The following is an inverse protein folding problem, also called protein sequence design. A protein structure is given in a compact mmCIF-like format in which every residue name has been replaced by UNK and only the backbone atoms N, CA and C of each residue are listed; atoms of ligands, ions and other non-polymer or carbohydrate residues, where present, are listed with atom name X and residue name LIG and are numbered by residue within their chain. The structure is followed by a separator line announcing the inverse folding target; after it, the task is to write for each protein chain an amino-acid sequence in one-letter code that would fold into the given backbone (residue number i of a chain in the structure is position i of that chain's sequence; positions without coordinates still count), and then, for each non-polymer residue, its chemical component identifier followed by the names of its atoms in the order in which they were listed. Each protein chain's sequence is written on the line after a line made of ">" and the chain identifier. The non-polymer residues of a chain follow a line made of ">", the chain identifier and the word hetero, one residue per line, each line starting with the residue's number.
data_IF_916972131732
#
_entry.id   IF_916972131732
#
_cell.length_a   1.000
_cell.length_b   1.000
_cell.length_c   1.000
_cell.angle_alpha   90.00
_cell.angle_beta   90.00
_cell.angle_gamma   90.00
#
_symmetry.space_group_name_H-M   'P 1'
#
loop_
_entity.id
_entity.type
_entity.pdbx_description
1 polymer ?
#
# COMPACT_ATOMS: atom_id res chain seq x y z
N UNK A 1 -12.39 0.04 11.55
CA UNK A 1 -11.69 -0.97 11.97
C UNK A 1 -10.35 -0.72 12.63
N UNK A 2 -9.99 -1.04 13.91
CA UNK A 2 -9.21 -1.09 14.70
C UNK A 2 -7.39 -1.02 14.07
N UNK A 3 -6.81 -0.13 14.39
CA UNK A 3 -5.07 -0.24 13.97
C UNK A 3 -5.09 -1.77 14.98
N UNK A 4 -3.73 -2.54 15.00
CA UNK A 4 -3.16 -3.26 15.37
C UNK A 4 -2.14 -3.23 15.77
N UNK A 5 -1.51 -3.51 16.92
CA UNK A 5 0.34 -3.54 17.52
C UNK A 5 0.46 -4.45 17.64
N UNK A 6 1.58 -4.86 16.68
CA UNK A 6 2.21 -5.81 17.12
C UNK A 6 4.45 -5.61 17.63
N UNK A 7 4.38 -6.60 18.91
CA UNK A 7 5.59 -6.53 19.45
C UNK A 7 6.49 -7.44 19.01
N UNK A 8 7.25 -7.52 18.91
CA UNK A 8 8.40 -8.90 19.33
C UNK A 8 8.61 -9.21 20.32
N UNK A 9 8.57 -10.92 20.97
CA UNK A 9 9.10 -11.04 22.35
C UNK A 9 10.31 -10.77 23.04
N UNK A 10 11.04 -10.80 21.66
CA UNK A 10 12.58 -11.00 22.22
C UNK A 10 13.76 -10.07 22.05
N UNK A 11 12.95 -8.61 20.89
CA UNK A 11 13.43 -7.47 20.05
C UNK A 11 12.90 -6.50 20.37
N UNK A 12 13.01 -5.47 20.41
CA UNK A 12 12.78 -4.08 20.15
C UNK A 12 11.83 -3.48 19.17
N UNK A 13 11.86 -4.86 18.53
CA UNK A 13 10.54 -4.53 17.22
C UNK A 13 9.22 -4.40 17.37
N UNK A 14 8.69 -3.37 16.97
CA UNK A 14 7.30 -2.98 17.25
C UNK A 14 6.99 -2.96 15.55
N UNK A 15 5.55 -2.83 15.48
CA UNK A 15 4.93 -2.74 14.01
C UNK A 15 3.17 -2.65 14.14
N UNK A 16 2.63 -1.41 13.62
CA UNK A 16 1.29 -1.32 13.80
C UNK A 16 0.60 -1.40 12.71
N UNK A 17 0.05 -2.16 12.52
CA UNK A 17 -0.91 -2.31 10.84
C UNK A 17 -1.96 -1.87 11.32
N UNK A 18 -2.33 -0.93 9.79
CA UNK A 18 -3.15 -0.01 9.76
C UNK A 18 -4.00 -0.42 8.62
N UNK A 19 -5.19 -0.53 8.28
CA UNK A 19 -5.84 -0.50 7.38
C UNK A 19 -5.89 0.99 6.58
N UNK A 20 -5.26 0.96 5.60
CA UNK A 20 -4.94 2.33 4.77
C UNK A 20 -5.22 2.04 3.49
N UNK A 21 -6.12 3.37 2.96
CA UNK A 21 -6.29 3.27 1.70
C UNK A 21 -5.50 4.67 0.80
N UNK A 22 -5.27 4.75 -0.08
CA UNK A 22 -4.97 5.67 -1.13
C UNK A 22 -6.39 6.02 -2.61
N UNK A 23 -6.03 7.54 -2.69
CA UNK A 23 -6.86 7.94 -3.54
C UNK A 23 -6.40 9.31 -3.88
N UNK A 24 -6.24 9.51 -5.57
CA UNK A 24 -6.03 10.53 -5.81
C UNK A 24 -7.04 11.67 -5.90
N UNK A 25 -7.05 12.82 -4.83
CA UNK A 25 -7.96 14.08 -4.90
C UNK A 25 -7.83 14.75 -6.43
N UNK A 26 -9.06 15.06 -7.07
CA UNK A 26 -9.39 15.89 -8.44
C UNK A 26 -10.42 16.67 -8.67
N UNK A 27 -10.32 17.70 -8.65
CA UNK A 27 -11.58 18.45 -9.26
C UNK A 27 -11.71 17.77 -10.87
N UNK A 28 -11.04 17.38 -11.56
CA UNK A 28 -11.11 16.77 -12.80
C UNK A 28 -11.63 15.60 -12.78
N UNK A 29 -12.62 15.90 -14.10
CA UNK A 29 -13.64 14.57 -13.95
C UNK A 29 -12.98 13.65 -15.35
N UNK A 30 -12.48 14.05 -16.20
CA UNK A 30 -12.02 13.26 -17.43
C UNK A 30 -10.41 12.53 -17.61
N UNK A 31 -10.08 11.65 -18.28
CA UNK A 31 -8.46 11.07 -18.06
C UNK A 31 -7.67 12.36 -19.07
N UNK A 32 -8.03 12.72 -20.47
CA UNK A 32 -7.19 14.16 -20.76
C UNK A 32 -6.92 15.18 -19.75
N UNK A 33 -7.75 15.50 -19.07
CA UNK A 33 -7.04 16.15 -18.01
C UNK A 33 -6.40 15.51 -17.05
N UNK A 34 -6.61 14.58 -16.86
CA UNK A 34 -5.29 13.88 -15.94
C UNK A 34 -4.10 14.05 -16.24
N UNK A 35 -3.92 12.87 -17.41
CA UNK A 35 -2.47 13.15 -18.13
C UNK A 35 -2.10 14.28 -18.50
N UNK A 36 -2.67 15.51 -19.25
CA UNK A 36 -1.79 16.70 -19.12
C UNK A 36 -2.03 17.89 -18.21
N UNK A 37 -2.22 17.43 -16.84
CA UNK A 37 -2.70 18.50 -15.92
C UNK A 37 -1.34 18.13 -15.37
N UNK A 38 -0.84 19.52 -14.75
CA UNK A 38 0.30 19.96 -14.30
C UNK A 38 -0.09 19.36 -12.65
N UNK A 39 1.07 19.06 -12.21
CA UNK A 39 1.22 18.20 -11.03
C UNK A 39 0.40 19.41 -9.56
N UNK A 40 -0.28 20.48 -9.68
CA UNK A 40 -0.88 20.66 -8.53
C UNK A 40 -2.62 20.30 -8.41
N UNK A 41 -2.73 20.08 -9.29
CA UNK A 41 -4.26 19.51 -9.80
C UNK A 41 -4.77 18.21 -9.44
N UNK A 42 -3.88 17.54 -8.58
CA UNK A 42 -3.76 15.87 -8.25
C UNK A 42 -2.91 16.18 -6.76
N UNK A 43 -3.68 15.62 -5.69
CA UNK A 43 -3.42 15.61 -4.95
C UNK A 43 -3.31 13.82 -4.32
N UNK A 44 -2.25 13.07 -4.10
CA UNK A 44 -2.34 11.98 -3.41
C UNK A 44 -2.68 12.27 -1.68
N UNK A 45 -3.82 11.29 -1.33
CA UNK A 45 -4.35 11.05 -0.07
C UNK A 45 -3.93 9.90 0.07
N UNK A 46 -3.29 10.15 1.49
CA UNK A 46 -3.21 8.48 2.17
C UNK A 46 -3.78 8.76 3.27
N UNK A 47 -5.14 7.64 3.77
CA UNK A 47 -5.72 7.61 5.22
C UNK A 47 -6.25 6.55 5.60
N UNK A 48 -6.53 6.67 6.45
CA UNK A 48 -7.06 5.03 7.45
C UNK A 48 -8.80 4.86 6.69
N UNK A 49 -8.76 3.52 6.36
CA UNK A 49 -9.83 2.96 5.80
C UNK A 49 -11.06 3.32 7.01
N UNK A 50 -12.16 3.84 6.78
CA UNK A 50 -13.33 4.07 7.40
C UNK A 50 -14.29 4.66 6.83
N UNK A 51 -15.67 4.63 7.18
CA UNK A 51 -16.74 4.92 6.41
C UNK A 51 -16.77 6.10 5.58
N UNK A 52 -16.53 6.99 5.74
CA UNK A 52 -16.15 8.21 5.43
C UNK A 52 -14.94 7.98 4.11
N UNK A 53 -14.09 8.01 3.98
CA UNK A 53 -12.48 7.88 3.41
C UNK A 53 -13.23 6.88 2.32
N UNK A 54 -13.92 5.36 2.77
CA UNK A 54 -14.18 4.48 1.85
C UNK A 54 -15.22 5.01 0.69
N UNK A 55 -16.07 6.35 1.16
CA UNK A 55 -17.18 6.69 -0.20
C UNK A 55 -16.24 7.53 -1.00
N UNK A 56 -14.99 8.43 -0.20
CA UNK A 56 -14.39 9.24 -1.33
C UNK A 56 -13.28 8.28 -2.27
N UNK A 57 -12.49 7.34 -1.58
CA UNK A 57 -12.06 6.31 -2.13
C UNK A 57 -12.63 5.97 -3.79
N UNK A 58 -13.82 5.19 -3.67
CA UNK A 58 -14.62 4.58 -4.10
C UNK A 58 -15.14 5.70 -5.28
N UNK A 59 -14.95 6.74 -4.87
CA UNK A 59 -15.48 8.44 -6.44
C UNK A 59 -14.28 8.59 -6.83
N UNK A 60 -12.89 7.92 -6.52
CA UNK A 60 -11.89 8.81 -6.65
C UNK A 60 -11.66 7.88 -8.10
N UNK A 61 -11.01 9.02 -9.49
CA UNK A 61 -10.58 7.53 -10.64
C UNK A 61 -9.47 7.18 -10.67
N UNK A 62 -8.24 7.16 -9.90
CA UNK A 62 -7.49 6.43 -9.02
C UNK A 62 -7.41 6.23 -7.65
N UNK A 63 -7.76 4.32 -7.33
CA UNK A 63 -7.33 4.60 -5.97
C UNK A 63 -7.04 3.28 -5.43
N UNK A 64 -6.56 3.33 -4.20
CA UNK A 64 -6.57 1.84 -3.92
C UNK A 64 -6.30 1.32 -2.19
N UNK A 65 -5.25 0.00 -2.05
CA UNK A 65 -5.17 0.24 -0.90
C UNK A 65 -3.69 0.24 -0.84
N UNK A 66 -3.01 0.94 0.40
CA UNK A 66 -1.90 1.28 0.88
C UNK A 66 -1.38 0.48 2.02
N UNK A 67 -0.29 -0.12 1.82
CA UNK A 67 0.23 -1.28 2.93
C UNK A 67 1.34 -0.77 3.22
N UNK A 68 1.78 -0.49 4.30
CA UNK A 68 3.26 0.07 4.98
C UNK A 68 3.74 -1.44 5.88
N UNK A 69 4.82 -2.33 5.43
CA UNK A 69 5.48 -3.19 5.19
C UNK A 69 6.84 -3.32 6.05
N UNK A 70 7.61 -3.87 6.74
CA UNK A 70 8.87 -3.24 7.09
C UNK A 70 9.75 -4.54 6.64
N UNK A 71 10.86 -3.61 5.59
CA UNK A 71 11.99 -4.55 5.13
C UNK A 71 13.13 -4.61 6.16
N UNK A 72 13.45 -6.02 6.17
CA UNK A 72 14.53 -6.67 7.38
C UNK A 72 16.05 -6.36 6.62
N UNK A 73 16.17 -6.35 5.71
CA UNK A 73 17.41 -6.37 5.34
C UNK A 73 17.85 -4.57 4.87
N UNK A 74 16.79 -3.83 4.38
CA UNK A 74 16.84 -2.33 4.65
C UNK A 74 16.82 -1.71 6.15
N UNK A 75 16.31 -2.68 7.34
CA UNK A 75 15.42 -2.15 8.58
C UNK A 75 15.12 -0.75 8.40
N UNK A 76 14.09 -0.63 7.42
CA UNK A 76 13.05 0.33 6.87
C UNK A 76 11.48 0.11 6.22
N UNK A 77 11.20 1.12 6.66
CA UNK A 77 9.30 0.34 6.13
C UNK A 77 9.31 1.54 4.61
N UNK A 78 8.59 0.27 3.53
CA UNK A 78 8.50 0.83 2.89
C UNK A 78 6.76 0.53 2.12
N UNK A 79 6.39 1.79 1.65
CA UNK A 79 5.21 2.30 1.04
C UNK A 79 4.82 0.98 -0.18
N UNK A 80 3.86 0.39 -0.16
CA UNK A 80 3.38 -0.38 -1.27
C UNK A 80 1.53 0.32 -1.61
N UNK A 81 1.36 0.60 -2.74
CA UNK A 81 0.26 0.94 -3.42
C UNK A 81 0.28 -0.44 -4.18
N UNK A 82 -1.07 -0.43 -3.80
CA UNK A 82 -1.48 -1.88 -4.62
C UNK A 82 -3.17 -0.67 -5.58
N UNK A 83 -3.00 -0.62 -6.39
CA UNK A 83 -3.93 0.35 -7.19
C UNK A 83 -5.42 -0.51 -7.09
N UNK A 84 -6.65 -0.08 -7.48
CA UNK A 84 -7.49 -1.14 -7.89
C UNK A 84 -7.44 -1.10 -9.74
N UNK A 85 -8.25 -1.59 -9.98
CA UNK A 85 -7.93 -1.82 -11.78
C UNK A 85 -9.75 -0.71 -12.34
N UNK A 86 -9.47 -0.25 -12.95
CA UNK A 86 -10.83 0.68 -13.37
C UNK A 86 -10.72 0.36 -15.15
N UNK A 87 -11.59 1.00 -15.48
CA UNK A 87 -11.82 0.65 -16.86
C UNK A 87 -11.33 1.65 -17.82
N UNK A 88 -11.40 2.82 -17.46
CA UNK A 88 -10.53 4.56 -17.61
C UNK A 88 -9.51 4.46 -18.07
N UNK A 89 -8.70 3.55 -17.10
CA UNK A 89 -7.14 3.91 -17.27
C UNK A 89 -6.22 2.58 -17.44
N UNK A 90 -5.30 2.11 -17.84
CA UNK A 90 -4.50 0.84 -18.03
C UNK A 90 -3.22 1.16 -16.97
N UNK A 91 -2.81 -0.41 -16.80
CA UNK A 91 -1.75 -0.71 -15.56
C UNK A 91 -0.72 0.67 -15.95
N UNK A 92 -0.18 0.44 -16.74
CA UNK A 92 0.98 1.53 -17.47
C UNK A 92 0.81 2.93 -17.25
N UNK A 93 -0.42 3.59 -17.45
CA UNK A 93 -0.84 4.91 -17.28
C UNK A 93 -1.57 5.26 -15.91
N UNK A 94 -1.89 4.40 -15.03
CA UNK A 94 -2.25 4.25 -13.67
C UNK A 94 -0.48 4.12 -13.05
N UNK A 95 0.00 3.51 -13.50
CA UNK A 95 1.82 3.72 -12.76
C UNK A 95 2.65 4.40 -12.71
N UNK A 96 2.39 5.31 -14.32
CA UNK A 96 3.03 6.72 -14.58
C UNK A 96 2.81 8.08 -13.72
N UNK A 97 1.24 8.11 -13.27
CA UNK A 97 0.36 8.86 -13.09
C UNK A 97 0.75 9.18 -11.32
N UNK A 98 0.89 7.41 -10.98
CA UNK A 98 1.18 6.97 -9.45
C UNK A 98 2.53 7.13 -8.87
N UNK A 99 3.41 7.29 -9.90
CA UNK A 99 5.51 7.20 -10.26
C UNK A 99 5.67 8.49 -9.58
N UNK A 100 4.36 9.61 -10.71
CA UNK A 100 4.41 11.04 -10.70
C UNK A 100 4.38 11.68 -9.21
N UNK A 101 2.88 11.25 -8.79
CA UNK A 101 2.58 11.76 -6.92
C UNK A 101 2.91 11.15 -6.06
N UNK A 102 3.59 9.84 -6.11
CA UNK A 102 4.15 9.30 -4.90
C UNK A 102 6.07 9.99 -4.69
N UNK A 103 6.23 10.13 -5.88
CA UNK A 103 7.88 10.77 -5.95
C UNK A 103 7.54 12.29 -5.16
N UNK A 104 6.98 12.54 -5.44
CA UNK A 104 6.86 14.40 -4.56
C UNK A 104 6.99 14.00 -2.75
N UNK A 105 6.59 12.85 -2.69
CA UNK A 105 6.08 12.97 -1.22
C UNK A 105 7.13 11.75 -0.38
N UNK A 106 7.53 10.68 -1.23
CA UNK A 106 8.75 9.42 -0.56
C UNK A 106 9.55 9.06 -1.62
N UNK A 107 10.67 8.63 -0.76
CA UNK A 107 11.40 7.93 -1.97
C UNK A 107 11.43 7.02 -1.53
N UNK A 108 10.79 6.19 -0.89
CA UNK A 108 10.88 4.38 -1.04
C UNK A 108 9.41 4.13 -0.92
N UNK A 109 8.99 3.48 -1.76
CA UNK A 109 7.54 3.20 -2.57
C UNK A 109 7.96 1.75 -3.19
N UNK A 110 6.44 1.27 -3.36
CA UNK A 110 6.45 0.53 -4.34
C UNK A 110 5.10 0.14 -5.20
N UNK A 111 4.61 0.10 -6.05
CA UNK A 111 3.46 -0.47 -7.17
C UNK A 111 3.07 -1.63 -7.12
N UNK A 112 1.95 -2.37 -6.93
CA UNK A 112 2.15 -3.83 -7.44
C UNK A 112 0.49 -3.89 -7.33
N UNK A 113 0.77 -4.45 -8.71
CA UNK A 113 -0.94 -4.60 -9.59
C UNK A 113 -1.66 -5.99 -9.95
N UNK A 114 -2.66 -6.31 -9.16
CA UNK A 114 -3.22 -7.18 -9.37
C UNK A 114 -4.98 -7.40 -8.92
N UNK A 115 -5.32 -8.04 -10.06
CA UNK A 115 -6.81 -7.76 -10.29
C UNK A 115 -7.83 -8.61 -8.52
N UNK A 116 -8.23 -7.91 -8.02
CA UNK A 116 -8.98 -8.12 -6.82
C UNK A 116 -10.36 -8.67 -7.30
N UNK A 117 -10.96 -8.93 -8.81
CA UNK A 117 -11.85 -9.88 -9.10
C UNK A 117 -11.40 -11.01 -9.19
N UNK A 118 -10.36 -11.08 -10.21
CA UNK A 118 -9.93 -12.39 -10.68
C UNK A 118 -8.77 -13.20 -9.97
N UNK A 119 -8.24 -12.47 -9.40
CA UNK A 119 -7.34 -13.39 -8.61
C UNK A 119 -7.74 -13.86 -7.31
N UNK A 120 -7.19 -15.45 -6.88
CA UNK A 120 -8.51 -15.72 -6.16
C UNK A 120 -7.53 -15.60 -4.73
N UNK A 121 -8.38 -15.84 -3.38
CA UNK A 121 -8.21 -15.14 -2.19
C UNK A 121 -6.71 -16.08 -1.91
N UNK A 122 -6.65 -17.01 -2.14
CA UNK A 122 -5.29 -17.63 -1.59
C UNK A 122 -3.86 -16.87 -2.25
N UNK A 123 -4.31 -16.88 -4.37
CA UNK A 123 -3.60 -16.70 -4.24
C UNK A 123 -2.89 -15.01 -3.92
N UNK A 124 -3.92 -14.13 -3.94
CA UNK A 124 -4.05 -13.00 -3.36
C UNK A 124 -2.92 -12.99 -2.22
N UNK A 125 -3.18 -13.80 -0.94
CA UNK A 125 -2.41 -13.52 0.06
C UNK A 125 -1.05 -14.41 0.27
N UNK A 126 -0.86 -15.26 -1.09
CA UNK A 126 0.47 -15.50 -1.43
C UNK A 126 1.49 -14.35 -1.74
N UNK A 127 0.70 -13.75 -2.82
CA UNK A 127 1.29 -12.32 -3.34
C UNK A 127 1.82 -11.20 -1.76
N UNK A 128 0.81 -11.36 -1.20
CA UNK A 128 0.73 -10.05 0.01
C UNK A 128 2.01 -11.14 1.17
N UNK A 129 2.19 -12.23 1.58
CA UNK A 129 2.59 -12.63 1.99
C UNK A 129 4.03 -12.58 1.43
N UNK A 130 4.38 -13.19 -0.04
CA UNK A 130 5.75 -13.41 -0.89
C UNK A 130 6.15 -12.14 -1.81
N UNK A 131 6.79 -10.92 -1.09
CA UNK A 131 6.68 -9.67 -1.85
C UNK A 131 8.58 -9.77 -2.11
N UNK A 132 8.63 -8.81 -2.32
CA UNK A 132 10.31 -8.22 -3.03
C UNK A 132 10.40 -6.73 -2.55
N UNK A 133 11.42 -6.83 -1.50
CA UNK A 133 11.74 -5.29 -1.32
C UNK A 133 12.14 -4.88 -2.66
N UNK A 134 11.60 -2.92 -2.67
CA UNK A 134 12.12 -2.27 -4.15
C UNK A 134 13.98 -2.22 -3.72
N UNK A 135 14.03 -1.67 -3.02
CA UNK A 135 16.02 -1.40 -2.93
C UNK A 135 16.78 -2.32 -2.38
N UNK A 136 16.37 -3.33 -2.32
CA UNK A 136 17.07 -4.50 -1.40
C UNK A 136 16.75 -5.79 -2.48
N UNK A 137 15.84 -6.37 -3.10
CA UNK A 137 15.10 -7.48 -3.99
C UNK A 137 14.71 -8.95 -3.09
N UNK A 138 15.30 -8.40 -1.41
CA UNK A 138 14.79 -9.79 -0.47
C UNK A 138 13.32 -9.95 -0.61
N UNK A 139 12.88 -10.86 0.62
CA UNK A 139 11.88 -11.45 0.59
C UNK A 139 11.50 -10.52 2.07
N UNK A 140 9.88 -9.73 1.53
CA UNK A 140 9.41 -9.02 2.61
C UNK A 140 7.75 -9.65 2.51
N UNK A 141 7.36 -9.51 4.13
CA UNK A 141 5.87 -9.73 3.73
C UNK A 141 4.95 -8.00 3.81
N UNK A 142 3.85 -8.03 3.12
CA UNK A 142 2.69 -6.68 3.14
C UNK A 142 2.24 -6.90 4.22
N UNK A 143 1.97 -8.14 5.38
CA UNK A 143 1.36 -8.41 6.25
C UNK A 143 2.09 -9.33 7.51
N UNK A 144 1.98 -8.64 8.33
CA UNK A 144 2.42 -9.10 10.03
C UNK A 144 1.41 -9.21 10.64
N UNK A 145 1.82 -10.17 11.23
CA UNK A 145 0.69 -10.62 12.07
C UNK A 145 1.41 -11.71 13.60
N UNK A 146 0.38 -11.77 14.33
CA UNK A 146 0.86 -12.70 15.29
C UNK A 146 1.45 -14.29 15.13
N UNK A 147 1.61 -14.97 13.77
CA UNK A 147 1.66 -15.96 12.81
C UNK A 147 2.98 -15.79 11.87
N UNK A 148 3.28 -14.45 11.81
CA UNK A 148 4.63 -14.74 11.34
C UNK A 148 5.47 -14.22 12.11
N UNK A 149 6.85 -14.64 12.20
CA UNK A 149 7.77 -14.49 12.85
C UNK A 149 8.47 -13.08 12.43
N UNK A 150 9.06 -12.45 13.99
CA UNK A 150 9.75 -11.58 13.85
C UNK A 150 10.36 -11.13 12.86
N UNK A 151 10.43 -9.84 11.90
CA UNK A 151 11.30 -9.91 10.82
C UNK A 151 12.84 -9.42 11.42
N UNK A 152 12.83 -8.64 12.58
CA UNK A 152 13.92 -8.41 12.87
C UNK A 152 14.89 -9.61 13.49
N UNK A 153 14.77 -10.54 14.39
CA UNK A 153 15.34 -11.66 15.00
C UNK A 153 14.73 -12.92 14.93
N UNK A 154 13.43 -12.78 14.19
CA UNK A 154 12.92 -14.71 13.90
C UNK A 154 11.91 -14.99 14.99
N UNK A 155 11.94 -14.22 16.27
CA UNK A 155 11.14 -14.75 17.31
C UNK A 155 9.55 -14.49 17.26
N UNK A 156 8.98 -14.81 17.61
CA UNK A 156 7.54 -14.66 17.85
C UNK A 156 7.09 -12.76 18.01
N UNK A 157 5.57 -12.92 17.43
CA UNK A 157 5.11 -11.35 17.78
C UNK A 157 3.91 -11.51 18.48
N UNK A 158 3.64 -10.83 19.16
CA UNK A 158 1.98 -10.66 20.04
C UNK A 158 1.77 -9.48 19.87
N UNK A 159 0.09 -9.82 19.68
CA UNK A 159 -0.70 -8.13 19.18
C UNK A 159 -1.18 -8.00 20.95
N UNK A 160 -1.07 -6.42 20.97
CA UNK A 160 -1.19 -5.43 21.95
C UNK A 160 -2.94 -4.98 21.70
N UNK A 161 -3.71 -5.10 23.13
CA UNK A 161 -4.92 -5.01 23.07
C UNK A 161 -4.67 -3.08 23.72
#
# INVERSE_FOLDING_TARGET
>A
MAEIKFKCTECDFAFTDKNLIFYLNSDLEDLESILNSNSEDLELIEESLNKENSDKMTKALISGFLYENYCPHCNELIKTYVPETNELFNQEEIEKILNKEISKNTSEYKILFFDFKKTLYRDRRKILENNQCPNCENEMSLVISEKTPCPKCGASLKEEF
#
